data_IF_149823521867
#
_entry.id   IF_149823521867
#
_cell.length_a   1.000
_cell.length_b   1.000
_cell.length_c   1.000
_cell.angle_alpha   90.00
_cell.angle_beta   90.00
_cell.angle_gamma   90.00
#
_symmetry.space_group_name_H-M   'P 1'
#
loop_
_entity.id
_entity.type
_entity.pdbx_description
1 polymer ?
#
# COMPACT_ATOMS: atom_id res chain seq x y z
N UNK A 1 44.11 -76.62 -14.55
CA UNK A 1 42.56 -76.17 -14.11
C UNK A 1 42.35 -75.20 -12.90
N UNK A 2 42.05 -74.12 -13.49
CA UNK A 2 41.77 -72.94 -13.01
C UNK A 2 40.62 -72.39 -14.05
N UNK A 3 39.31 -72.40 -13.65
CA UNK A 3 37.86 -71.60 -14.36
C UNK A 3 38.05 -70.42 -13.74
N UNK A 4 37.26 -69.76 -15.00
CA UNK A 4 37.27 -68.14 -14.52
C UNK A 4 35.82 -67.85 -14.37
N UNK A 5 35.73 -66.61 -13.07
CA UNK A 5 34.24 -66.61 -12.80
C UNK A 5 33.55 -65.86 -13.54
N UNK A 6 32.31 -65.93 -13.90
CA UNK A 6 31.79 -65.01 -14.99
C UNK A 6 31.14 -63.76 -13.63
N UNK A 7 31.41 -62.61 -14.23
CA UNK A 7 30.68 -61.55 -13.82
C UNK A 7 29.84 -61.39 -14.16
N UNK A 8 28.73 -61.24 -13.64
CA UNK A 8 27.03 -60.97 -13.73
C UNK A 8 26.77 -59.00 -13.51
N UNK A 9 27.15 -58.77 -14.95
CA UNK A 9 26.57 -57.11 -14.81
C UNK A 9 25.32 -56.48 -14.46
N UNK A 10 24.92 -56.66 -13.26
CA UNK A 10 23.76 -55.95 -12.83
C UNK A 10 23.50 -54.55 -13.32
N UNK A 11 22.98 -54.31 -14.38
CA UNK A 11 22.55 -52.67 -14.67
C UNK A 11 21.30 -52.50 -13.87
N UNK A 12 21.59 -51.81 -12.93
CA UNK A 12 20.51 -51.35 -12.18
C UNK A 12 20.03 -50.00 -12.56
N UNK A 13 19.08 -49.86 -13.53
CA UNK A 13 18.46 -48.30 -14.25
C UNK A 13 17.87 -47.73 -12.88
N UNK A 14 19.05 -46.95 -12.23
CA UNK A 14 18.19 -45.88 -11.34
C UNK A 14 17.47 -45.12 -12.12
N UNK A 15 15.87 -44.97 -11.74
CA UNK A 15 15.10 -44.25 -12.27
C UNK A 15 14.63 -42.73 -11.45
N UNK A 16 15.66 -42.32 -11.49
CA UNK A 16 15.13 -40.82 -11.12
C UNK A 16 13.94 -40.27 -11.11
N UNK A 17 13.04 -40.20 -10.39
CA UNK A 17 11.91 -39.92 -10.45
C UNK A 17 12.20 -38.49 -9.80
N UNK A 18 12.19 -37.16 -10.66
CA UNK A 18 12.46 -36.04 -9.83
C UNK A 18 11.09 -35.57 -9.47
N UNK A 19 10.73 -36.02 -8.22
CA UNK A 19 9.79 -35.45 -7.72
C UNK A 19 9.81 -34.02 -7.53
N UNK A 20 9.23 -33.09 -8.61
CA UNK A 20 8.88 -31.76 -8.68
C UNK A 20 8.08 -31.66 -7.38
N UNK A 21 8.38 -31.62 -6.28
CA UNK A 21 7.79 -30.84 -4.51
C UNK A 21 7.83 -29.57 -5.20
N UNK A 22 6.71 -29.56 -5.74
CA UNK A 22 5.69 -28.25 -5.82
C UNK A 22 5.80 -27.61 -4.55
N UNK A 23 6.61 -26.59 -4.38
CA UNK A 23 7.03 -25.72 -3.17
C UNK A 23 5.59 -25.36 -2.99
N UNK A 24 5.11 -25.52 -1.84
CA UNK A 24 3.96 -24.55 -1.62
C UNK A 24 3.86 -23.34 -1.44
N UNK A 25 3.56 -22.78 -3.14
CA UNK A 25 3.13 -21.23 -2.99
C UNK A 25 2.51 -20.74 -1.96
N UNK A 26 3.16 -20.34 -0.48
CA UNK A 26 2.45 -19.27 0.34
C UNK A 26 1.76 -18.84 -0.24
N UNK A 27 0.87 -18.76 0.28
CA UNK A 27 -0.54 -17.74 -0.58
C UNK A 27 -0.09 -16.26 0.00
N UNK A 28 0.27 -15.54 -1.34
CA UNK A 28 0.54 -14.28 -1.12
C UNK A 28 -0.24 -12.95 -1.00
N UNK A 29 -0.09 -12.63 0.82
CA UNK A 29 -1.21 -11.80 1.32
C UNK A 29 -0.22 -10.93 2.27
N UNK A 30 -0.14 -9.36 2.28
CA UNK A 30 0.48 -8.91 2.20
C UNK A 30 0.09 -8.39 3.58
N UNK A 31 -0.79 -8.61 4.08
CA UNK A 31 -2.09 -8.19 5.21
C UNK A 31 -1.51 -9.26 6.65
N UNK A 32 -1.49 -10.59 6.50
CA UNK A 32 -1.67 -11.79 7.19
C UNK A 32 -0.39 -12.20 7.14
N UNK A 33 0.08 -12.80 7.85
CA UNK A 33 1.28 -14.16 8.56
C UNK A 33 1.00 -15.56 8.69
N UNK A 34 -0.84 -15.38 9.18
CA UNK A 34 -1.53 -16.52 9.35
C UNK A 34 -2.37 -16.69 8.76
N UNK A 35 -2.80 -17.97 8.27
CA UNK A 35 -4.16 -17.90 7.24
C UNK A 35 -4.02 -16.64 5.90
N UNK A 36 -2.87 -16.62 5.39
CA UNK A 36 -2.81 -15.39 4.55
C UNK A 36 -3.65 -16.47 3.44
N UNK A 37 -4.44 -15.26 2.95
CA UNK A 37 -5.21 -15.24 1.77
C UNK A 37 -4.74 -15.35 -0.06
N UNK A 38 -5.19 -16.22 -0.52
CA UNK A 38 -4.76 -15.91 -2.01
C UNK A 38 -5.00 -15.00 -3.30
N UNK A 39 -3.81 -14.03 -2.77
CA UNK A 39 -3.82 -12.45 -3.40
C UNK A 39 -3.27 -12.80 -4.70
N UNK A 40 -2.76 -13.55 -5.00
CA UNK A 40 -1.21 -13.76 -6.13
C UNK A 40 0.16 -13.12 -5.68
N UNK A 41 1.29 -13.84 -6.31
CA UNK A 41 2.20 -13.33 -5.92
C UNK A 41 3.10 -12.37 -6.83
N UNK A 42 2.11 -11.54 -8.15
CA UNK A 42 2.42 -10.29 -8.82
C UNK A 42 2.06 -9.23 -8.02
N UNK A 43 0.72 -9.61 -7.64
CA UNK A 43 -0.08 -8.11 -7.01
C UNK A 43 0.62 -8.23 -5.31
N UNK A 44 0.58 -9.31 -5.00
CA UNK A 44 1.91 -8.95 -3.60
C UNK A 44 2.94 -8.26 -4.22
N UNK A 45 3.87 -8.23 -4.85
CA UNK A 45 5.40 -8.35 -5.30
C UNK A 45 4.95 -6.64 -5.82
N UNK A 46 3.98 -6.62 -6.47
CA UNK A 46 3.87 -4.81 -6.84
C UNK A 46 3.43 -4.12 -5.16
N UNK A 47 2.83 -4.82 -4.38
CA UNK A 47 1.95 -4.18 -3.15
C UNK A 47 3.61 -3.62 -2.23
N UNK A 48 4.73 -4.31 -2.43
CA UNK A 48 5.99 -4.42 -1.58
C UNK A 48 6.78 -3.38 -2.62
N UNK A 49 6.78 -3.28 -3.27
CA UNK A 49 7.63 -2.43 -4.47
C UNK A 49 7.33 -1.10 -4.62
N UNK A 50 5.97 -1.31 -4.39
CA UNK A 50 5.32 -0.08 -3.79
C UNK A 50 5.40 1.03 -2.13
N UNK A 51 4.85 0.21 -1.49
CA UNK A 51 5.12 0.85 0.12
C UNK A 51 5.90 0.16 0.90
N UNK A 52 6.23 -0.91 0.69
CA UNK A 52 7.55 -1.06 1.59
C UNK A 52 8.89 -0.88 1.20
N UNK A 53 9.43 -0.56 -0.76
CA UNK A 53 10.20 -0.36 -0.78
C UNK A 53 10.28 1.28 -1.44
N UNK A 54 8.94 1.76 -1.65
CA UNK A 54 8.75 2.86 -2.40
C UNK A 54 9.17 2.98 -3.25
N UNK A 55 9.53 2.04 -4.36
CA UNK A 55 9.49 2.02 -5.63
C UNK A 55 8.74 1.71 -6.67
N UNK A 56 7.83 3.09 -7.10
CA UNK A 56 6.99 3.24 -7.62
C UNK A 56 6.85 2.70 -9.47
N UNK A 57 7.94 2.88 -9.73
CA UNK A 57 8.38 2.65 -11.00
C UNK A 57 8.23 1.56 -11.78
N UNK A 58 9.10 0.49 -10.21
CA UNK A 58 9.47 -0.95 -10.63
C UNK A 58 7.83 -2.01 -10.27
N UNK A 59 6.92 -0.57 -9.15
CA UNK A 59 5.74 -1.37 -8.66
C UNK A 59 4.77 -1.14 -10.47
N UNK A 60 4.47 -0.30 -11.26
CA UNK A 60 4.13 0.11 -12.17
C UNK A 60 4.06 -0.98 -12.96
N UNK A 61 5.74 -1.51 -13.46
CA UNK A 61 5.86 -2.68 -14.31
C UNK A 61 5.36 -3.98 -13.23
N UNK A 62 5.77 -3.68 -12.54
CA UNK A 62 4.98 -5.16 -12.03
C UNK A 62 3.46 -5.60 -11.76
N UNK A 63 2.85 -4.32 -11.82
CA UNK A 63 0.93 -4.37 -11.84
C UNK A 63 1.04 -4.59 -13.02
N UNK A 64 1.75 -4.43 -14.34
CA UNK A 64 1.83 -4.79 -15.83
C UNK A 64 1.47 -6.12 -15.94
N UNK A 65 2.63 -6.98 -15.42
CA UNK A 65 3.11 -8.44 -15.22
C UNK A 65 1.33 -8.83 -14.43
N UNK A 66 1.01 -8.68 -13.37
CA UNK A 66 0.26 -8.79 -12.43
C UNK A 66 -1.57 -8.73 -13.14
N UNK A 67 -1.49 -7.99 -14.33
CA UNK A 67 -3.04 -7.86 -14.81
C UNK A 67 -3.18 -9.21 -15.61
N UNK A 68 -2.19 -9.46 -16.09
CA UNK A 68 -2.08 -11.30 -17.25
C UNK A 68 -2.57 -12.49 -16.83
N UNK A 69 -1.98 -12.21 -15.30
CA UNK A 69 -2.12 -13.43 -14.48
C UNK A 69 -3.27 -13.58 -13.18
N UNK A 70 -3.38 -12.49 -13.20
CA UNK A 70 -4.17 -11.98 -11.73
C UNK A 70 -5.34 -10.95 -11.90
N UNK A 71 -5.87 -11.01 -13.06
CA UNK A 71 -7.26 -10.12 -13.58
C UNK A 71 -8.41 -10.19 -12.62
N UNK A 72 -8.32 -10.92 -12.11
CA UNK A 72 -9.56 -11.20 -11.11
C UNK A 72 -9.48 -11.02 -9.36
N UNK A 73 -7.85 -10.33 -9.37
CA UNK A 73 -7.43 -9.51 -8.01
C UNK A 73 -7.97 -8.17 -7.49
N UNK A 74 -9.03 -7.80 -6.83
CA UNK A 74 -9.39 -6.39 -6.56
C UNK A 74 -8.24 -5.67 -6.23
N UNK A 75 -7.17 -5.84 -5.25
CA UNK A 75 -6.40 -5.49 -4.55
C UNK A 75 -5.54 -4.73 -5.99
N UNK A 76 -5.37 -5.52 -6.92
CA UNK A 76 -4.74 -5.17 -8.18
C UNK A 76 -5.46 -4.20 -8.59
N UNK A 77 -6.02 -3.91 -9.21
CA UNK A 77 -6.69 -3.10 -9.60
C UNK A 77 -7.13 -1.62 -8.63
N UNK A 78 -6.82 -1.93 -7.12
CA UNK A 78 -6.88 -0.62 -6.38
C UNK A 78 -5.80 -0.29 -6.28
N UNK A 79 -4.18 -0.59 -6.24
CA UNK A 79 -2.89 -0.40 -6.97
C UNK A 79 -2.92 0.45 -7.88
N UNK A 80 -3.43 -0.10 -9.21
CA UNK A 80 -3.28 0.65 -10.15
C UNK A 80 -4.22 1.63 -10.43
N UNK A 81 -5.39 1.90 -9.62
CA UNK A 81 -6.09 3.27 -9.55
C UNK A 81 -5.23 3.85 -9.03
N UNK A 82 -4.15 3.96 -7.62
CA UNK A 82 -3.41 4.62 -6.92
C UNK A 82 -2.36 4.94 -8.00
N UNK A 83 -2.02 4.60 -8.74
CA UNK A 83 -0.77 5.14 -9.76
C UNK A 83 -1.41 6.19 -10.82
N UNK A 84 -2.95 5.74 -11.33
CA UNK A 84 -3.35 6.78 -12.45
C UNK A 84 -3.47 8.25 -11.83
N UNK A 85 -4.07 7.73 -10.26
CA UNK A 85 -4.14 8.81 -9.44
C UNK A 85 -3.03 9.84 -9.21
N UNK A 86 -1.73 9.23 -9.18
CA UNK A 86 -0.37 9.76 -8.67
C UNK A 86 -0.24 10.65 -10.00
N UNK A 87 -0.77 10.22 -11.14
CA UNK A 87 -0.21 10.90 -12.64
C UNK A 87 -1.69 11.53 -13.00
N UNK A 88 -2.24 12.06 -11.99
CA UNK A 88 -3.69 12.42 -12.43
C UNK A 88 -4.47 12.02 -13.88
N UNK A 89 -4.82 10.97 -13.92
CA UNK A 89 -5.11 10.20 -14.80
C UNK A 89 -6.41 9.76 -14.63
N UNK A 90 -7.50 11.04 -14.23
CA UNK A 90 -8.48 10.29 -13.31
C UNK A 90 -9.20 9.24 -14.25
N UNK A 91 -9.65 9.62 -15.45
CA UNK A 91 -10.09 8.58 -16.40
C UNK A 91 -9.73 7.16 -15.80
N UNK A 92 -8.33 6.82 -16.04
CA UNK A 92 -7.55 5.78 -16.13
C UNK A 92 -7.66 4.81 -14.08
N UNK A 93 -8.00 6.08 -13.31
CA UNK A 93 -8.20 6.14 -11.99
C UNK A 93 -9.56 5.34 -12.13
N UNK A 94 -10.28 5.63 -12.56
CA UNK A 94 -12.12 5.36 -12.89
C UNK A 94 -12.42 3.59 -13.34
N UNK A 95 -11.77 3.90 -14.59
CA UNK A 95 -11.73 2.41 -15.07
C UNK A 95 -11.58 1.26 -13.96
N UNK A 96 -10.21 1.59 -13.62
CA UNK A 96 -9.06 0.71 -12.75
C UNK A 96 -10.40 0.66 -11.38
N UNK A 97 -11.37 1.63 -10.69
CA UNK A 97 -12.17 1.27 -9.93
C UNK A 97 -13.14 0.72 -10.49
N UNK A 98 -13.36 0.48 -11.71
CA UNK A 98 -14.44 -0.20 -12.37
C UNK A 98 -14.46 -1.74 -11.89
N UNK A 99 -12.79 -1.69 -12.35
CA UNK A 99 -12.56 -3.55 -12.00
C UNK A 99 -12.48 -3.70 -10.67
N UNK A 100 -12.16 -2.90 -10.07
CA UNK A 100 -11.79 -3.33 -7.97
C UNK A 100 -13.55 -3.50 -7.62
N UNK A 101 -15.05 -2.97 -8.60
CA UNK A 101 -16.31 -3.23 -8.15
C UNK A 101 -16.37 -4.55 -8.67
N UNK A 102 -16.20 -5.02 -9.49
CA UNK A 102 -16.09 -6.13 -10.98
C UNK A 102 -16.05 -6.98 -9.85
N UNK A 103 -14.35 -7.39 -9.54
CA UNK A 103 -13.80 -8.45 -9.29
C UNK A 103 -14.55 -8.14 -7.15
N UNK A 104 -14.67 -7.44 -6.93
CA UNK A 104 -15.06 -7.46 -6.04
C UNK A 104 -16.66 -8.13 -5.36
N UNK A 105 -17.37 -7.94 -6.51
CA UNK A 105 -18.58 -8.76 -6.95
C UNK A 105 -18.45 -10.17 -6.76
N UNK A 106 -17.49 -10.59 -7.85
CA UNK A 106 -16.99 -12.15 -7.77
C UNK A 106 -16.80 -12.42 -6.58
N UNK A 107 -16.11 -11.99 -5.84
CA UNK A 107 -15.55 -12.68 -4.37
C UNK A 107 -16.78 -12.76 -3.39
N UNK A 108 -18.55 -12.40 -3.71
CA UNK A 108 -19.38 -12.56 -3.08
C UNK A 108 -19.63 -14.02 -3.30
N UNK A 109 -20.00 -14.81 -1.78
CA UNK A 109 -19.90 -15.85 -1.30
C UNK A 109 -18.98 -16.58 -1.51
N UNK A 110 -17.46 -16.44 -2.17
CA UNK A 110 -16.21 -16.91 -1.32
C UNK A 110 -15.02 -16.21 -0.33
N UNK A 111 -15.04 -14.94 -0.42
CA UNK A 111 -14.52 -14.01 0.60
C UNK A 111 -15.76 -12.88 0.70
N UNK A 112 -16.99 -12.91 1.52
CA UNK A 112 -17.55 -11.94 1.83
C UNK A 112 -16.87 -10.63 2.42
N UNK A 113 -15.77 -10.78 3.48
CA UNK A 113 -15.41 -9.82 4.10
C UNK A 113 -14.93 -9.06 2.83
N UNK A 114 -13.63 -9.29 2.40
CA UNK A 114 -13.13 -8.86 1.28
C UNK A 114 -14.02 -7.94 -0.26
N UNK A 115 -14.67 -9.07 -0.31
CA UNK A 115 -16.00 -8.65 -0.86
C UNK A 115 -16.27 -7.12 -0.98
N UNK A 116 -16.54 -6.71 0.41
CA UNK A 116 -17.11 -5.73 1.14
C UNK A 116 -16.08 -4.39 1.29
N UNK A 117 -15.06 -4.90 1.26
CA UNK A 117 -13.90 -4.17 1.62
C UNK A 117 -13.78 -3.59 0.36
N UNK A 118 -13.77 -4.27 -1.01
CA UNK A 118 -13.00 -3.64 -2.05
C UNK A 118 -14.39 -3.09 -2.69
N UNK A 119 -15.71 -3.02 -2.21
CA UNK A 119 -16.58 -2.38 -3.27
C UNK A 119 -16.62 -0.91 -2.46
N UNK A 120 -16.37 -0.55 -0.75
CA UNK A 120 -16.21 0.48 -0.26
C UNK A 120 -14.67 1.00 -1.30
N UNK A 121 -13.65 0.61 -1.34
CA UNK A 121 -12.57 0.72 -2.12
C UNK A 121 -13.06 1.63 -3.25
N UNK A 122 -14.04 0.71 -3.74
CA UNK A 122 -14.47 1.38 -5.68
C UNK A 122 -15.26 1.96 -5.38
N UNK A 123 -16.13 2.47 -3.98
CA UNK A 123 -16.79 3.54 -4.13
C UNK A 123 -16.49 4.99 -3.86
N UNK A 124 -14.88 4.40 -2.89
CA UNK A 124 -14.35 5.48 -2.57
C UNK A 124 -13.64 5.66 -3.71
N UNK A 125 -12.96 5.81 -4.71
CA UNK A 125 -12.04 5.62 -6.00
C UNK A 125 -13.31 6.38 -6.97
N UNK A 126 -14.81 6.15 -7.00
CA UNK A 126 -15.76 6.69 -8.07
C UNK A 126 -16.03 8.28 -7.36
N UNK A 127 -16.12 8.39 -5.98
CA UNK A 127 -16.17 9.51 -5.65
C UNK A 127 -15.20 10.24 -5.28
N UNK A 128 -13.95 9.66 -5.34
CA UNK A 128 -12.74 10.86 -5.44
C UNK A 128 -12.64 11.41 -7.28
N UNK A 129 -13.00 10.28 -8.20
CA UNK A 129 -13.16 10.84 -9.69
C UNK A 129 -13.90 12.28 -9.44
N UNK A 130 -15.32 12.21 -9.01
CA UNK A 130 -16.08 12.76 -9.21
C UNK A 130 -16.02 14.18 -8.90
N UNK A 131 -15.33 14.17 -7.41
CA UNK A 131 -14.71 15.44 -7.15
C UNK A 131 -13.85 16.12 -7.52
N UNK A 132 -12.51 15.38 -7.92
CA UNK A 132 -11.48 15.63 -8.93
C UNK A 132 -11.77 16.03 -10.33
N UNK A 133 -12.67 15.56 -11.01
CA UNK A 133 -13.06 16.04 -12.11
C UNK A 133 -13.78 17.27 -12.38
N UNK A 134 -14.67 17.13 -11.68
CA UNK A 134 -16.41 18.05 -11.74
C UNK A 134 -15.83 19.14 -10.18
N UNK A 135 -14.71 19.05 -9.17
CA UNK A 135 -14.83 19.91 -8.33
C UNK A 135 -15.47 20.10 -7.32
N UNK A 136 -14.76 20.82 -6.10
CA UNK A 136 -15.68 20.77 -5.03
C UNK A 136 -17.28 20.98 -4.93
N UNK A 137 -18.09 21.90 -5.90
CA UNK A 137 -19.18 21.73 -6.06
C UNK A 137 -19.97 20.22 -5.95
N UNK A 138 -19.62 19.56 -6.69
CA UNK A 138 -20.23 18.23 -6.94
C UNK A 138 -20.22 17.24 -5.90
N UNK A 139 -19.36 17.54 -4.94
CA UNK A 139 -19.58 17.03 -3.14
C UNK A 139 -21.14 16.16 -3.15
N UNK A 140 -22.05 16.63 -3.33
CA UNK A 140 -23.16 15.98 -3.41
C UNK A 140 -23.75 15.16 -3.66
N UNK A 141 -23.12 15.01 -5.17
CA UNK A 141 -23.04 13.98 -6.11
C UNK A 141 -22.40 12.61 -5.64
N UNK A 142 -21.14 12.96 -4.58
CA UNK A 142 -20.22 11.87 -3.85
C UNK A 142 -20.98 11.30 -2.48
N UNK A 143 -21.94 11.91 -2.36
CA UNK A 143 -22.63 11.90 -0.43
C UNK A 143 -23.24 10.10 -0.94
N UNK A 144 -23.71 9.40 -1.40
CA UNK A 144 -24.48 8.17 -1.58
C UNK A 144 -23.15 7.62 -1.89
N UNK A 145 -21.65 7.69 -2.51
CA UNK A 145 -20.95 6.73 -2.53
C UNK A 145 -20.37 6.75 -1.53
N UNK A 146 -20.07 8.06 -0.73
CA UNK A 146 -19.66 8.12 1.02
C UNK A 146 -20.22 7.26 2.11
N UNK A 147 -21.45 6.81 1.80
CA UNK A 147 -22.17 6.64 2.57
C UNK A 147 -22.54 4.51 2.38
N UNK A 148 -22.19 4.65 0.99
CA UNK A 148 -22.16 3.02 0.71
C UNK A 148 -20.53 2.61 1.08
N UNK A 149 -19.44 3.35 1.12
CA UNK A 149 -18.25 3.06 1.67
C UNK A 149 -18.60 2.89 3.26
N UNK A 150 -19.10 3.42 4.04
CA UNK A 150 -19.62 3.37 5.20
C UNK A 150 -20.17 1.78 5.79
N UNK A 151 -21.06 1.86 5.06
CA UNK A 151 -21.97 0.52 4.84
C UNK A 151 -21.39 -0.75 4.13
N UNK A 152 -20.54 -0.31 3.33
CA UNK A 152 -19.44 -1.84 3.32
C UNK A 152 -18.88 -2.04 4.54
N UNK A 153 -17.77 -1.17 4.34
CA UNK A 153 -16.77 -1.25 6.24
C UNK A 153 -18.05 -1.91 6.86
N UNK A 154 -18.89 -1.67 7.20
CA UNK A 154 -19.84 -1.70 8.32
C UNK A 154 -19.77 -3.48 8.03
N UNK A 155 -20.35 -3.79 6.61
CA UNK A 155 -20.77 -5.11 6.82
C UNK A 155 -19.36 -6.23 7.03
N UNK A 156 -18.40 -5.51 6.14
CA UNK A 156 -16.64 -6.31 6.94
C UNK A 156 -16.58 -6.54 8.05
N UNK A 157 -17.03 -5.39 8.92
CA UNK A 157 -16.79 -5.40 10.23
C UNK A 157 -17.26 -6.46 11.11
N UNK A 158 -18.80 -6.73 10.75
CA UNK A 158 -19.85 -7.45 11.04
C UNK A 158 -19.18 -9.48 10.58
N UNK A 159 -18.63 -9.36 9.69
CA UNK A 159 -17.99 -10.96 9.64
C UNK A 159 -16.04 -11.01 10.47
N UNK A 160 -15.43 -9.94 10.03
CA UNK A 160 -14.07 -10.25 11.22
C UNK A 160 -14.13 -8.60 11.52
N UNK A 161 -14.15 -7.77 13.01
CA UNK A 161 -13.79 -6.85 13.14
C UNK A 161 -12.10 -6.49 13.17
N UNK A 162 -11.35 -7.60 13.47
CA UNK A 162 -9.87 -7.44 13.42
C UNK A 162 -9.23 -7.92 12.21
N UNK A 163 -9.66 -8.20 11.82
CA UNK A 163 -8.81 -8.29 10.09
C UNK A 163 -7.95 -7.38 9.63
N UNK A 164 -6.42 -7.83 9.66
CA UNK A 164 -5.70 -6.75 9.16
C UNK A 164 -6.13 -6.18 7.95
N UNK A 165 -6.24 -6.57 6.96
CA UNK A 165 -6.60 -5.81 5.56
C UNK A 165 -7.57 -4.56 5.66
N UNK A 166 -9.04 -5.20 6.54
CA UNK A 166 -10.05 -4.12 6.62
C UNK A 166 -9.71 -3.05 7.52
N UNK A 167 -9.18 -3.16 9.10
CA UNK A 167 -8.52 -2.33 9.67
C UNK A 167 -7.28 -1.00 8.86
N UNK A 168 -6.68 -1.72 7.87
CA UNK A 168 -5.67 -1.17 7.20
C UNK A 168 -6.53 0.35 6.69
N UNK A 169 -7.64 -0.25 5.63
CA UNK A 169 -8.15 0.73 4.67
C UNK A 169 -9.12 1.81 5.71
N UNK A 170 -9.77 0.97 6.55
CA UNK A 170 -10.92 1.71 7.12
C UNK A 170 -9.96 2.55 8.01
N UNK A 171 -8.63 2.55 8.57
CA UNK A 171 -8.17 3.55 9.01
C UNK A 171 -7.76 4.45 8.43
N UNK A 172 -7.30 4.57 6.85
CA UNK A 172 -7.09 5.41 6.32
C UNK A 172 -8.55 6.54 5.52
N UNK A 173 -9.61 5.21 5.73
CA UNK A 173 -11.03 6.07 5.34
C UNK A 173 -10.99 7.31 6.66
N UNK A 174 -11.19 6.55 7.61
CA UNK A 174 -11.58 7.59 8.96
C UNK A 174 -10.35 8.63 9.02
N UNK A 175 -8.82 8.29 8.78
CA UNK A 175 -8.11 9.28 8.67
C UNK A 175 -8.65 10.63 7.22
N UNK A 176 -8.62 10.41 6.83
CA UNK A 176 -9.33 10.97 5.47
C UNK A 176 -10.58 11.76 5.91
N UNK A 177 -11.82 11.13 6.83
CA UNK A 177 -12.86 11.77 7.29
C UNK A 177 -12.23 12.84 7.94
N UNK A 178 -11.38 12.94 8.98
CA UNK A 178 -11.08 13.24 10.18
C UNK A 178 -10.25 14.85 9.84
N UNK A 179 -9.48 14.40 8.46
CA UNK A 179 -8.94 15.78 7.81
C UNK A 179 -10.07 16.75 7.46
N UNK A 180 -11.18 16.38 7.45
CA UNK A 180 -12.03 17.18 6.51
C UNK A 180 -13.40 17.85 7.31
N UNK A 181 -13.80 16.75 8.70
CA UNK A 181 -14.41 17.18 9.65
C UNK A 181 -14.08 17.81 10.93
N UNK A 182 -14.17 18.53 11.51
CA UNK A 182 -13.37 19.05 12.26
C UNK A 182 -13.75 18.90 14.19
N UNK A 183 -14.84 17.76 13.85
CA UNK A 183 -15.39 17.51 15.21
C UNK A 183 -14.88 16.21 15.59
N UNK A 184 -14.05 15.12 14.57
CA UNK A 184 -13.93 13.94 14.51
C UNK A 184 -12.98 13.50 15.32
N UNK A 185 -12.46 12.99 16.78
CA UNK A 185 -11.57 12.63 17.20
C UNK A 185 -10.52 11.55 16.71
N UNK A 186 -9.28 12.43 16.47
CA UNK A 186 -8.25 11.53 15.76
C UNK A 186 -8.06 10.20 16.59
N UNK A 187 -7.66 10.25 17.89
CA UNK A 187 -7.59 9.17 18.42
C UNK A 187 -8.18 7.79 18.14
N UNK A 188 -9.79 7.81 18.23
CA UNK A 188 -10.87 7.54 17.85
C UNK A 188 -10.45 6.83 16.54
N UNK A 189 -10.99 7.73 15.40
CA UNK A 189 -10.19 7.83 14.14
C UNK A 189 -8.86 6.61 14.00
N UNK A 190 -7.83 6.33 14.65
CA UNK A 190 -6.35 5.47 14.88
C UNK A 190 -6.12 4.46 15.05
N UNK A 191 -7.76 4.46 16.29
CA UNK A 191 -7.81 2.69 16.95
C UNK A 191 -7.59 2.06 16.25
N UNK A 192 -8.45 1.38 15.20
CA UNK A 192 -8.54 0.86 14.16
C UNK A 192 -6.99 0.07 13.78
N UNK A 193 -6.46 1.09 13.45
CA UNK A 193 -5.19 1.28 13.09
C UNK A 193 -4.17 0.61 13.72
N UNK A 194 -3.54 1.85 15.06
CA UNK A 194 -2.92 0.91 15.82
C UNK A 194 -2.93 -0.19 16.20
N UNK A 195 -4.41 -1.08 16.23
CA UNK A 195 -4.72 -2.20 17.16
C UNK A 195 -4.26 -3.27 16.00
N UNK A 196 -5.37 -3.23 15.00
CA UNK A 196 -5.33 -4.38 13.76
C UNK A 196 -4.31 -4.72 12.49
N UNK A 197 -4.16 -3.14 12.18
CA UNK A 197 -3.47 -2.75 11.00
C UNK A 197 -2.56 -3.60 10.47
N UNK A 198 -2.17 -4.14 9.46
CA UNK A 198 -1.01 -4.60 8.87
C UNK A 198 -0.76 -4.33 7.27
N UNK A 199 0.40 -3.97 6.99
CA UNK A 199 1.66 -4.27 7.60
C UNK A 199 1.85 -3.48 8.27
N UNK A 200 3.32 -3.43 9.25
CA UNK A 200 3.47 -2.43 9.95
C UNK A 200 3.64 -1.22 9.56
N UNK A 201 4.41 -1.20 8.15
CA UNK A 201 4.77 -0.21 7.59
C UNK A 201 4.08 0.83 7.01
N UNK A 202 2.73 0.25 6.74
CA UNK A 202 1.85 0.86 6.23
C UNK A 202 0.93 1.28 7.96
N UNK A 203 0.87 0.86 8.49
CA UNK A 203 -0.03 0.90 9.72
C UNK A 203 0.49 2.58 10.37
N UNK A 204 1.92 2.21 10.62
CA UNK A 204 3.15 3.23 10.99
C UNK A 204 3.09 4.87 10.58
N UNK A 205 2.91 4.42 8.52
CA UNK A 205 3.09 5.71 7.65
C UNK A 205 1.79 6.36 8.21
N UNK A 206 0.59 6.01 8.50
CA UNK A 206 -0.98 6.12 8.27
C UNK A 206 -0.48 6.95 9.59
N UNK A 207 -0.68 6.69 10.95
CA UNK A 207 -0.10 6.97 11.79
C UNK A 207 0.41 8.57 12.34
N UNK A 208 1.62 8.22 11.33
CA UNK A 208 2.59 9.35 11.07
C UNK A 208 1.94 10.50 10.60
N UNK A 209 1.20 10.18 9.39
CA UNK A 209 0.91 11.27 8.45
C UNK A 209 -0.71 12.02 9.15
N UNK A 210 -1.35 11.24 9.64
CA UNK A 210 -2.19 11.95 10.47
C UNK A 210 -1.96 12.29 12.09
N UNK A 211 -0.82 12.15 12.82
CA UNK A 211 0.04 13.24 13.71
C UNK A 211 0.75 14.33 12.92
N UNK A 212 1.59 14.05 11.70
CA UNK A 212 1.95 15.46 11.20
C UNK A 212 0.68 16.55 10.77
N UNK A 213 -0.58 16.06 9.82
CA UNK A 213 -1.39 16.77 9.85
C UNK A 213 -2.03 17.33 10.75
N UNK A 214 -2.01 16.72 12.21
CA UNK A 214 -3.05 17.08 13.21
C UNK A 214 -2.08 18.33 13.99
N UNK A 215 -0.32 18.65 13.56
CA UNK A 215 0.28 18.83 13.92
C UNK A 215 0.88 18.69 15.53
N UNK A 216 1.12 17.14 15.56
CA UNK A 216 1.65 16.89 16.48
C UNK A 216 2.98 16.09 16.54
N UNK A 217 3.89 16.62 16.29
CA UNK A 217 5.19 16.51 15.87
C UNK A 217 5.94 15.28 16.34
N UNK A 218 6.00 15.30 17.78
CA UNK A 218 6.69 14.32 18.45
C UNK A 218 5.80 13.09 18.54
N UNK A 219 4.43 13.03 18.17
CA UNK A 219 4.14 11.75 18.18
C UNK A 219 4.10 10.92 16.46
N UNK A 220 4.28 11.88 15.61
CA UNK A 220 4.10 11.87 14.44
C UNK A 220 5.81 11.22 14.03
N UNK A 221 6.93 11.68 14.78
CA UNK A 221 8.36 11.23 15.03
C UNK A 221 8.67 9.45 15.60
N UNK A 222 7.70 9.99 16.45
CA UNK A 222 7.59 8.56 17.06
C UNK A 222 6.99 7.14 16.12
N UNK A 223 6.27 7.67 15.40
CA UNK A 223 5.51 6.90 14.17
C UNK A 223 6.09 6.25 12.79
N UNK A 224 6.84 7.73 12.42
CA UNK A 224 7.57 6.89 11.17
C UNK A 224 9.15 6.74 11.40
N UNK A 225 9.42 6.29 12.47
CA UNK A 225 10.38 6.39 12.79
C UNK A 225 9.73 4.48 13.38
N UNK A 226 9.08 3.93 13.50
CA UNK A 226 7.92 2.98 13.66
C UNK A 226 8.61 2.32 11.86
N UNK A 227 7.53 2.81 11.42
CA UNK A 227 7.28 3.06 9.90
C UNK A 227 8.67 2.54 9.32
N UNK A 228 9.98 3.50 9.26
CA UNK A 228 10.91 3.61 9.11
C UNK A 228 11.83 1.88 9.59
N UNK A 229 11.59 1.56 10.67
CA UNK A 229 11.93 0.10 11.46
C UNK A 229 11.63 -1.15 10.33
N UNK A 230 10.44 -1.28 10.18
CA UNK A 230 9.75 -1.97 9.04
C UNK A 230 9.89 -2.01 7.84
N UNK A 231 10.38 -0.53 7.39
CA UNK A 231 10.54 -0.39 6.01
C UNK A 231 11.66 0.37 5.34
N UNK A 232 12.74 0.15 6.55
CA UNK A 232 14.32 0.84 6.37
C UNK A 232 14.73 1.47 4.65
N UNK A 233 14.62 1.04 3.94
CA UNK A 233 14.74 1.54 2.57
C UNK A 233 13.64 2.15 1.65
N UNK A 234 12.50 2.31 2.15
CA UNK A 234 11.65 3.41 1.60
C UNK A 234 11.74 4.75 1.69
N UNK A 235 12.15 5.37 0.48
CA UNK A 235 12.34 7.37 0.42
C UNK A 235 11.12 7.89 0.62
N UNK A 236 9.93 7.30 0.62
CA UNK A 236 8.87 8.03 1.44
C UNK A 236 8.94 8.79 2.36
N UNK A 237 9.31 7.14 3.44
CA UNK A 237 8.94 7.08 4.73
C UNK A 237 10.44 8.68 5.46
N UNK A 238 11.48 8.34 4.53
CA UNK A 238 12.75 9.23 4.66
C UNK A 238 12.03 10.42 4.44
N UNK A 239 11.40 10.76 3.68
CA UNK A 239 11.16 12.20 3.49
C UNK A 239 10.01 12.78 4.46
N UNK A 240 8.82 11.46 4.67
CA UNK A 240 8.03 12.15 5.76
C UNK A 240 9.15 12.10 7.37
N UNK A 241 9.66 11.86 7.36
CA UNK A 241 10.79 12.24 8.43
C UNK A 241 10.91 13.22 8.37
N UNK A 242 11.46 13.78 7.01
CA UNK A 242 11.92 15.01 7.00
C UNK A 242 10.93 16.27 7.70
N UNK A 243 9.61 16.25 6.90
CA UNK A 243 8.92 16.69 7.14
C UNK A 243 8.42 17.11 8.46
N UNK A 244 8.70 16.04 9.32
CA UNK A 244 8.07 15.87 10.44
C UNK A 244 9.40 16.60 11.19
N UNK A 245 10.33 16.60 11.19
CA UNK A 245 11.29 17.11 12.18
C UNK A 245 11.80 18.90 11.42
N UNK A 246 10.92 19.11 10.14
CA UNK A 246 11.08 20.52 9.98
C UNK A 246 10.04 20.92 10.65
N UNK A 247 8.55 20.45 10.69
CA UNK A 247 8.09 21.09 11.55
C UNK A 247 8.23 21.50 12.75
N UNK A 248 8.72 20.33 13.44
CA UNK A 248 9.44 20.81 14.75
C UNK A 248 10.67 21.76 15.14
N UNK A 249 11.44 22.39 13.99
CA UNK A 249 11.88 23.86 13.64
C UNK A 249 13.10 23.02 14.37
N UNK A 250 13.96 24.63 14.64
CA UNK A 250 14.88 24.92 15.54
C UNK A 250 16.49 23.90 14.82
N UNK A 251 17.10 23.16 16.23
CA UNK A 251 18.49 22.37 15.83
C UNK A 251 17.84 21.27 15.15
N UNK A 252 16.17 20.55 14.68
CA UNK A 252 16.11 19.77 13.62
C UNK A 252 16.15 19.84 12.31
N UNK A 253 15.97 21.43 11.57
CA UNK A 253 16.56 21.80 10.39
C UNK A 253 17.30 21.26 9.45
N UNK A 254 18.50 20.98 10.25
CA UNK A 254 19.92 20.62 9.27
C UNK A 254 19.16 19.20 9.10
N UNK A 255 18.91 18.06 10.02
CA UNK A 255 18.73 17.04 10.07
C UNK A 255 17.19 16.91 9.02
N UNK A 256 16.45 17.57 8.94
CA UNK A 256 15.39 17.88 8.37
C UNK A 256 16.08 17.93 6.26
N UNK A 257 16.59 18.51 6.67
CA UNK A 257 16.98 18.77 4.96
C UNK A 257 18.25 17.47 4.57
N UNK A 258 18.59 17.05 5.55
CA UNK A 258 19.57 15.89 5.64
C UNK A 258 18.59 14.19 5.22
N UNK A 259 17.23 14.81 5.51
CA UNK A 259 16.56 13.60 5.32
C UNK A 259 15.84 13.93 3.80
N UNK A 260 15.82 15.15 3.44
CA UNK A 260 14.99 15.17 2.04
C UNK A 260 16.06 14.64 1.43
N UNK A 261 17.37 15.30 1.52
CA UNK A 261 18.89 14.79 0.60
C UNK A 261 19.12 13.55 0.16
N UNK A 262 18.67 12.32 1.38
CA UNK A 262 18.58 10.65 1.06
C UNK A 262 17.29 10.19 0.61
N UNK A 263 16.26 10.86 1.08
CA UNK A 263 15.31 10.63 0.23
C UNK A 263 15.64 10.78 -1.60
N UNK A 264 15.91 11.96 -1.79
CA UNK A 264 16.35 12.18 -3.45
C UNK A 264 17.48 11.06 -4.16
N UNK A 265 18.50 10.98 -2.90
CA UNK A 265 19.10 9.72 -3.64
C UNK A 265 18.58 8.79 -4.39
N UNK A 266 17.38 8.56 -4.07
CA UNK A 266 16.37 7.00 -4.74
C UNK A 266 15.47 8.09 -5.51
N UNK A 267 15.02 9.17 -6.06
CA UNK A 267 14.40 9.64 -6.81
C UNK A 267 14.00 9.03 -8.13
N UNK A 268 14.95 7.83 -8.97
CA UNK A 268 14.29 7.25 -9.72
C UNK A 268 13.45 6.16 -9.61
N UNK A 269 13.04 5.70 -8.08
CA UNK A 269 12.09 4.93 -7.71
C UNK A 269 10.65 5.79 -7.91
N UNK A 270 10.72 6.88 -7.27
CA UNK A 270 9.67 7.68 -7.21
C UNK A 270 9.22 8.22 -8.27
N UNK A 271 7.53 8.64 -8.17
CA UNK A 271 6.66 8.67 -8.77
C UNK A 271 7.06 10.15 -9.08
N UNK A 272 6.71 11.10 -9.85
CA UNK A 272 7.08 12.21 -11.03
C UNK A 272 6.30 13.93 -9.54
N UNK A 273 5.37 13.16 -9.23
CA UNK A 273 4.48 14.14 -7.97
C UNK A 273 5.18 14.56 -6.73
N UNK A 274 5.89 13.54 -6.47
CA UNK A 274 6.33 12.87 -4.92
C UNK A 274 7.81 13.57 -5.47
N UNK A 275 8.44 13.85 -6.77
CA UNK A 275 9.84 13.52 -6.67
C UNK A 275 9.83 15.19 -6.94
N UNK A 276 8.71 16.07 -7.56
CA UNK A 276 8.85 17.35 -7.35
C UNK A 276 8.72 17.89 -6.35
N UNK A 277 7.27 17.22 -5.40
CA UNK A 277 7.22 17.85 -3.61
C UNK A 277 8.56 17.75 -3.03
N UNK A 278 8.97 16.78 -3.10
CA UNK A 278 10.58 16.77 -2.10
C UNK A 278 11.31 17.83 -2.83
N UNK A 279 11.83 18.05 -3.95
CA UNK A 279 12.65 19.24 -4.46
C UNK A 279 12.06 20.09 -4.27
N UNK A 280 10.69 20.38 -4.13
CA UNK A 280 10.28 21.71 -3.51
C UNK A 280 10.38 21.98 -2.28
N UNK A 281 10.09 21.20 -1.51
CA UNK A 281 10.73 21.23 0.29
C UNK A 281 11.58 21.56 0.38
N UNK A 282 12.78 20.42 -0.10
CA UNK A 282 14.32 20.81 0.20
C UNK A 282 14.59 22.13 -0.30
N UNK A 283 14.47 22.72 -1.28
CA UNK A 283 14.81 23.99 -1.77
C UNK A 283 14.17 25.06 -0.90
N UNK A 284 13.05 24.78 -0.23
CA UNK A 284 12.52 25.75 0.61
C UNK A 284 13.02 25.27 1.56
N UNK A 285 13.61 24.43 2.79
CA UNK A 285 14.53 24.38 3.85
C UNK A 285 15.67 25.01 3.50
N UNK A 286 16.37 25.09 2.39
CA UNK A 286 17.39 25.16 1.91
C UNK A 286 17.87 26.95 1.61
N UNK A 287 16.78 27.57 2.09
CA UNK A 287 16.77 29.02 1.83
C UNK A 287 16.80 29.28 0.27
N UNK A 288 16.12 28.48 -0.64
CA UNK A 288 16.19 28.15 -2.07
C UNK A 288 17.07 27.73 -2.78
N UNK A 289 17.99 27.39 -2.55
CA UNK A 289 19.24 26.34 -2.62
C UNK A 289 18.81 25.20 -3.28
N UNK A 290 18.90 24.30 -4.32
CA UNK A 290 18.55 23.02 -4.95
C UNK A 290 19.35 22.06 -3.99
N UNK A 291 18.81 20.99 -3.49
CA UNK A 291 19.35 20.55 -3.03
C UNK A 291 20.17 19.32 -3.73
N UNK A 292 21.63 18.93 -3.19
CA UNK A 292 22.19 17.67 -4.38
C UNK A 292 21.21 16.68 -4.22
N UNK A 293 21.57 16.37 -5.71
CA UNK A 293 20.91 15.06 -6.14
C UNK A 293 22.03 13.92 -6.46
#
# INVERSE_FOLDING_TARGET
MKRPLKLISASLLAALVSAVTAIPSFAADPFRSTNPRDIGSETQKAFVLMFKEGNYVAAVKQLDVAVKTEANEPLLFALRASTFYAKEDYLGMRVAGQRVRANAQALKGKDNLRAYVYLAASDLIEAGYIVKTEGVSSAARALPLVQSVFDNIKQAQDIDPIDPELNLIKGYIDMLIASVLPLSDLETALSSLKQYAAPDYLKWRGIALAYRDARKPELALDAVNKAIAAAPNNPELTYLKGQVLWMQGGNNIPTAKKQFELALTKAKQLNPSLLTEIREQCRNISGGVSCAE
#
